data_IF_028667918009
#
_entry.id   IF_028667918009
#
_cell.length_a   1.000
_cell.length_b   1.000
_cell.length_c   1.000
_cell.angle_alpha   90.00
_cell.angle_beta   90.00
_cell.angle_gamma   90.00
#
_symmetry.space_group_name_H-M   'P 1'
#
loop_
_entity.id
_entity.type
_entity.pdbx_description
1 polymer ?
#
# COMPACT_ATOMS: atom_id res chain seq x y z
N UNK A 1 21.10 -1.39 -0.62
CA UNK A 1 19.76 -1.64 -0.84
C UNK A 1 19.34 -2.32 -2.11
N UNK A 2 17.79 -2.92 -1.93
CA UNK A 2 17.87 -3.63 -3.32
C UNK A 2 16.71 -3.63 -4.23
N UNK A 3 17.08 -2.60 -4.94
CA UNK A 3 16.79 -2.24 -5.83
C UNK A 3 15.38 -2.56 -6.67
N UNK A 4 14.99 -3.97 -6.80
CA UNK A 4 14.46 -4.52 -7.86
C UNK A 4 12.88 -4.71 -6.35
N UNK A 5 13.50 -4.98 -5.12
CA UNK A 5 12.45 -4.56 -4.15
C UNK A 5 11.98 -3.38 -4.10
N UNK A 6 12.77 -2.05 -4.31
CA UNK A 6 12.41 -0.97 -3.56
C UNK A 6 11.19 -0.84 -5.18
N UNK A 7 11.89 -0.97 -6.32
CA UNK A 7 10.66 -0.90 -7.30
C UNK A 7 9.73 -1.25 -7.35
N UNK A 8 9.62 -2.63 -7.00
CA UNK A 8 8.53 -3.47 -6.80
C UNK A 8 7.43 -2.76 -5.72
N UNK A 9 7.71 -2.56 -4.60
CA UNK A 9 6.80 -1.62 -3.31
C UNK A 9 6.06 0.05 -3.86
N UNK A 10 7.19 0.43 -4.86
CA UNK A 10 6.83 1.78 -5.60
C UNK A 10 5.47 1.31 -6.52
N UNK A 11 6.04 0.51 -7.46
CA UNK A 11 4.85 0.05 -8.33
C UNK A 11 3.44 -0.60 -7.63
N UNK A 12 3.76 -1.65 -6.61
CA UNK A 12 2.71 -1.76 -5.83
C UNK A 12 1.63 -0.77 -5.02
N UNK A 13 2.41 0.33 -4.41
CA UNK A 13 1.58 1.39 -3.70
C UNK A 13 1.19 2.36 -5.26
N UNK A 14 1.40 2.33 -6.11
CA UNK A 14 0.71 2.81 -7.46
C UNK A 14 -0.58 2.34 -7.54
N UNK A 15 -0.78 1.27 -7.54
CA UNK A 15 -1.67 0.60 -7.72
C UNK A 15 -2.76 0.13 -6.73
N UNK A 16 -2.14 0.32 -5.62
CA UNK A 16 -2.55 -0.01 -4.35
C UNK A 16 -3.89 1.65 -3.94
N UNK A 17 -3.10 2.64 -4.63
CA UNK A 17 -3.87 4.09 -4.36
C UNK A 17 -5.22 3.98 -4.98
N UNK A 18 -5.98 3.60 -6.12
CA UNK A 18 -6.69 3.89 -6.70
C UNK A 18 -7.54 2.72 -5.99
N UNK A 19 -6.84 1.79 -5.67
CA UNK A 19 -8.04 0.71 -4.98
C UNK A 19 -8.74 0.94 -3.58
N UNK A 20 -7.45 1.90 -2.66
CA UNK A 20 -8.02 3.01 -1.86
C UNK A 20 -9.24 3.62 -1.68
N UNK A 21 -8.64 5.10 -3.13
CA UNK A 21 -10.00 5.54 -3.31
C UNK A 21 -11.55 4.69 -3.61
N UNK A 22 -10.89 4.41 -4.95
CA UNK A 22 -12.26 3.59 -5.12
C UNK A 22 -13.23 2.98 -3.60
N UNK A 23 -12.82 2.10 -2.71
CA UNK A 23 -13.11 1.75 -1.76
C UNK A 23 -14.18 2.77 -1.16
N UNK A 24 -13.24 3.94 -0.81
CA UNK A 24 -14.06 4.68 0.00
C UNK A 24 -14.81 5.69 -0.80
N UNK A 25 -15.08 6.08 -1.94
CA UNK A 25 -15.99 6.44 -2.85
C UNK A 25 -17.38 5.59 -3.24
N UNK A 26 -16.88 4.17 -2.57
CA UNK A 26 -18.09 3.43 -2.92
C UNK A 26 -18.84 3.18 -1.90
N UNK A 27 -18.12 3.32 -0.64
CA UNK A 27 -19.22 3.06 0.85
C UNK A 27 -19.62 4.47 1.76
N UNK A 28 -18.50 5.87 0.90
CA UNK A 28 -18.47 7.16 1.64
C UNK A 28 -19.62 8.34 0.50
N UNK A 29 -20.30 8.01 -0.05
CA UNK A 29 -20.64 8.70 -1.71
C UNK A 29 -21.16 9.62 -1.11
N UNK A 30 -20.52 11.07 -1.78
CA UNK A 30 -20.65 12.45 -1.65
C UNK A 30 -20.05 13.32 -0.65
N UNK A 31 -19.11 12.35 0.02
CA UNK A 31 -17.92 12.75 1.29
C UNK A 31 -16.82 12.64 0.13
N UNK A 32 -15.57 13.50 0.36
CA UNK A 32 -14.35 13.35 -0.02
C UNK A 32 -13.78 12.24 0.29
N UNK A 33 -13.32 11.70 -0.28
CA UNK A 33 -12.36 10.24 0.44
C UNK A 33 -11.35 11.12 0.96
N UNK A 34 -10.41 11.99 0.47
CA UNK A 34 -9.10 12.08 1.33
C UNK A 34 -9.65 12.74 2.99
N UNK A 35 -10.81 13.41 2.88
CA UNK A 35 -11.27 14.01 4.97
C UNK A 35 -11.91 12.66 5.47
N UNK A 36 -12.27 11.11 4.86
CA UNK A 36 -12.63 10.19 5.08
C UNK A 36 -11.63 9.59 5.46
N UNK A 37 -10.37 9.64 5.10
CA UNK A 37 -9.74 8.75 5.35
C UNK A 37 -8.74 9.46 6.31
N UNK A 38 -8.29 11.24 6.39
CA UNK A 38 -7.57 11.54 7.04
C UNK A 38 -8.63 11.32 8.92
N UNK A 39 -9.81 11.77 8.77
CA UNK A 39 -10.30 11.72 9.97
C UNK A 39 -9.93 10.37 10.72
N UNK A 40 -9.42 9.12 10.23
CA UNK A 40 -9.18 7.68 11.18
C UNK A 40 -8.07 7.90 10.90
N UNK A 41 -6.48 9.05 10.76
CA UNK A 41 -5.46 8.76 10.63
C UNK A 41 -5.07 8.87 12.15
N UNK A 42 -4.35 8.89 12.88
CA UNK A 42 -3.22 8.93 13.98
C UNK A 42 -2.74 10.51 13.80
N UNK A 43 -2.93 11.26 14.88
CA UNK A 43 -2.40 12.58 14.79
C UNK A 43 -1.22 13.03 14.05
N UNK A 44 -0.13 12.12 14.38
CA UNK A 44 1.23 12.42 13.79
C UNK A 44 1.29 12.09 11.76
N UNK A 45 0.15 11.15 11.81
CA UNK A 45 -0.39 10.96 10.32
C UNK A 45 -0.89 11.93 9.34
N UNK A 46 -2.13 12.81 10.88
CA UNK A 46 -2.57 13.58 10.06
C UNK A 46 -1.63 14.81 9.53
N UNK A 47 -0.62 15.07 10.43
CA UNK A 47 0.52 16.52 10.15
C UNK A 47 1.22 16.26 9.26
N UNK A 48 1.49 14.87 9.09
CA UNK A 48 2.41 14.74 7.82
C UNK A 48 1.71 14.48 6.64
N UNK A 49 0.54 14.04 6.63
CA UNK A 49 -0.35 14.46 5.11
C UNK A 49 -0.93 16.34 5.15
N UNK A 50 -0.60 16.78 6.24
CA UNK A 50 -1.22 18.33 5.96
C UNK A 50 0.55 18.59 5.40
N UNK A 51 1.53 18.65 6.03
CA UNK A 51 2.44 18.74 5.11
C UNK A 51 2.60 18.49 3.82
N UNK A 52 2.19 17.26 3.46
CA UNK A 52 2.20 16.69 1.76
C UNK A 52 1.63 17.33 1.20
N UNK A 53 0.19 17.39 1.71
CA UNK A 53 -0.56 18.12 0.51
C UNK A 53 -0.68 19.60 0.20
N UNK A 54 0.21 20.16 1.23
CA UNK A 54 0.45 21.34 1.03
C UNK A 54 1.59 21.80 -0.45
N UNK A 55 2.72 20.69 -0.13
CA UNK A 55 3.77 20.58 -1.09
C UNK A 55 3.38 19.92 -2.31
N UNK A 56 2.23 18.70 -2.60
CA UNK A 56 1.39 18.35 -3.73
C UNK A 56 0.42 19.69 -4.31
N UNK A 57 0.08 20.31 -3.33
CA UNK A 57 -0.77 21.66 -4.18
C UNK A 57 -0.17 22.40 -4.83
N UNK A 58 1.09 22.63 -4.59
CA UNK A 58 1.95 23.71 -4.99
C UNK A 58 2.56 23.04 -6.52
N UNK A 59 2.88 21.56 -6.42
CA UNK A 59 3.05 21.10 -7.69
C UNK A 59 1.81 20.34 -8.69
N UNK A 60 0.86 20.87 -8.04
CA UNK A 60 -0.60 20.27 -8.89
C UNK A 60 -0.88 19.07 -9.01
N UNK A 61 -0.31 17.85 -8.36
CA UNK A 61 -0.25 16.34 -8.11
C UNK A 61 -1.82 16.27 -8.01
N UNK A 62 -1.97 15.01 -8.36
CA UNK A 62 -3.14 14.24 -7.64
C UNK A 62 -3.63 13.87 -6.34
N UNK A 63 -4.29 14.38 -5.23
CA UNK A 63 -4.30 13.78 -3.86
C UNK A 63 -3.85 12.41 -3.54
N UNK A 64 -4.32 11.74 -4.57
CA UNK A 64 -4.14 10.08 -4.48
C UNK A 64 -2.44 9.74 -3.98
N UNK A 65 -1.69 10.40 -4.71
CA UNK A 65 -0.12 10.24 -4.24
C UNK A 65 0.08 10.88 -2.74
N UNK A 66 -0.69 11.16 -1.90
CA UNK A 66 -0.74 11.40 -0.56
C UNK A 66 -0.42 9.89 0.18
N UNK A 67 -1.06 9.12 -0.34
CA UNK A 67 -1.00 7.60 0.47
C UNK A 67 0.27 6.96 0.53
N UNK A 68 0.40 6.86 1.39
CA UNK A 68 1.87 6.11 1.23
C UNK A 68 1.77 4.25 1.65
N UNK A 69 2.66 3.85 2.40
CA UNK A 69 2.31 2.82 3.07
C UNK A 69 1.37 2.56 4.74
N UNK A 70 2.13 3.81 5.57
CA UNK A 70 1.56 4.24 6.73
C UNK A 70 0.53 4.56 6.52
N UNK A 71 -0.36 5.16 5.63
CA UNK A 71 -1.80 5.28 5.24
C UNK A 71 -2.33 4.07 4.54
N UNK A 72 -1.87 3.68 3.75
CA UNK A 72 -2.55 2.07 3.54
C UNK A 72 -3.13 1.14 4.72
N UNK A 73 -1.50 0.57 5.57
CA UNK A 73 -2.12 0.17 6.84
C UNK A 73 -3.25 0.47 7.52
N UNK A 74 -3.16 2.17 8.08
CA UNK A 74 -4.05 2.77 8.42
C UNK A 74 -5.35 2.70 8.23
N UNK A 75 -5.95 2.71 6.73
CA UNK A 75 -6.68 2.61 6.06
C UNK A 75 -7.34 1.22 6.39
N UNK A 76 -6.11 0.26 5.95
CA UNK A 76 -6.99 -1.27 5.99
C UNK A 76 -7.59 -1.74 7.26
N UNK A 77 -6.61 -1.03 8.33
CA UNK A 77 -7.28 -1.12 10.15
C UNK A 77 -8.48 -0.34 10.28
N UNK A 78 -8.67 0.88 9.82
CA UNK A 78 -9.91 1.56 10.04
C UNK A 78 -11.18 1.46 9.36
N UNK A 79 -10.63 1.26 7.99
CA UNK A 79 -12.06 0.81 7.29
C UNK A 79 -12.04 -1.09 7.28
N UNK A 80 -11.72 -1.60 7.91
CA UNK A 80 -11.64 -3.14 7.91
C UNK A 80 -13.32 -4.07 7.13
N UNK A 81 -13.87 -3.50 7.86
CA UNK A 81 -15.58 -3.91 7.48
C UNK A 81 -15.34 -3.74 5.61
N UNK A 82 -14.96 -2.62 5.48
CA UNK A 82 -14.93 -2.48 4.16
C UNK A 82 -13.81 -3.37 3.32
N UNK A 83 -13.26 -3.76 4.02
CA UNK A 83 -11.93 -4.32 3.10
C UNK A 83 -12.50 -5.96 3.32
N UNK A 84 -13.02 -6.25 4.54
CA UNK A 84 -13.53 -7.52 4.19
C UNK A 84 -14.62 -7.66 3.37
N UNK A 85 -15.55 -6.88 2.83
CA UNK A 85 -16.35 -6.74 1.44
C UNK A 85 -15.43 -7.13 -0.23
N UNK A 86 -14.22 -6.55 0.43
CA UNK A 86 -13.34 -6.25 -1.08
C UNK A 86 -12.17 -7.94 -1.42
N UNK A 87 -12.17 -8.74 0.07
CA UNK A 87 -11.31 -9.67 -0.07
C UNK A 87 -11.89 -10.70 0.09
N UNK A 88 -13.36 -10.77 0.42
CA UNK A 88 -13.91 -11.85 0.93
C UNK A 88 -14.05 -12.53 2.13
N UNK A 89 -13.67 -11.99 3.47
CA UNK A 89 -13.54 -12.52 4.34
C UNK A 89 -13.09 -11.49 5.80
N UNK A 90 -13.24 -12.38 7.26
CA UNK A 90 -12.55 -12.01 7.97
C UNK A 90 -11.58 -12.25 8.27
N UNK A 91 -11.26 -13.22 7.67
CA UNK A 91 -9.73 -13.86 7.85
C UNK A 91 -9.00 -13.52 6.82
N UNK A 92 -9.41 -13.12 5.40
CA UNK A 92 -8.73 -12.48 4.40
C UNK A 92 -8.24 -11.26 4.63
N UNK A 93 -8.90 -10.28 5.71
CA UNK A 93 -8.83 -8.94 5.86
C UNK A 93 -7.72 -9.06 6.62
N UNK A 94 -7.83 -9.73 7.69
CA UNK A 94 -6.38 -10.51 8.58
C UNK A 94 -5.67 -10.37 7.72
N UNK A 95 -5.28 -11.26 6.85
CA UNK A 95 -4.17 -11.87 6.28
C UNK A 95 -4.07 -10.56 5.28
N UNK A 96 -4.83 -9.97 4.81
CA UNK A 96 -4.64 -8.42 4.01
C UNK A 96 -3.96 -7.34 4.74
N UNK A 97 -4.03 -6.88 6.21
CA UNK A 97 -3.31 -6.51 7.20
C UNK A 97 -2.21 -6.40 7.36
N UNK A 98 -1.90 -7.76 7.58
CA UNK A 98 -0.34 -8.88 7.86
C UNK A 98 0.57 -8.26 7.00
N UNK A 99 0.09 -8.22 5.86
CA UNK A 99 1.22 -8.11 4.65
C UNK A 99 1.48 -7.32 4.31
N UNK A 100 0.47 -6.43 4.34
CA UNK A 100 0.61 -4.54 4.26
C UNK A 100 1.32 -3.98 5.29
N UNK A 101 1.37 -4.89 6.78
CA UNK A 101 2.47 -4.21 7.37
C UNK A 101 4.15 -4.85 7.76
N UNK A 102 4.01 -6.34 6.87
CA UNK A 102 5.23 -6.62 5.97
C UNK A 102 5.83 -5.63 5.55
N UNK A 103 5.24 -5.40 4.38
CA UNK A 103 5.43 -4.19 3.59
C UNK A 103 6.18 -3.08 3.75
N UNK A 104 4.72 -2.61 4.55
CA UNK A 104 5.54 -1.40 5.37
C UNK A 104 7.13 -1.05 5.89
N UNK A 105 7.31 -2.57 6.60
CA UNK A 105 8.49 -2.70 7.54
C UNK A 105 9.85 -3.01 6.14
N UNK A 106 9.16 -3.72 5.37
CA UNK A 106 10.29 -3.60 4.15
C UNK A 106 10.55 -2.31 3.60
N UNK A 107 8.99 -1.41 3.82
CA UNK A 107 10.05 -0.29 3.36
C UNK A 107 10.58 0.53 4.15
N UNK A 108 10.28 0.87 5.24
CA UNK A 108 10.88 1.36 6.21
C UNK A 108 12.59 1.15 6.08
N UNK A 109 12.71 -0.19 6.27
CA UNK A 109 14.26 -0.48 6.33
C UNK A 109 15.00 -0.10 4.82
N UNK A 110 14.23 -0.01 3.69
CA UNK A 110 14.64 0.36 2.49
C UNK A 110 15.07 2.16 2.43
N UNK A 111 13.78 2.41 2.89
CA UNK A 111 14.03 3.99 3.06
C UNK A 111 15.00 4.58 4.09
N UNK A 112 15.59 3.86 4.91
CA UNK A 112 16.76 3.92 5.69
C UNK A 112 18.28 3.31 5.63
N UNK A 113 18.25 2.48 4.31
CA UNK A 113 19.50 1.93 3.99
C UNK A 113 19.82 0.45 5.04
N UNK A 114 18.65 0.63 5.24
CA UNK A 114 19.19 -1.22 6.02
C UNK A 114 19.02 -2.42 5.44
N UNK A 115 20.16 -3.37 5.37
CA UNK A 115 19.76 -4.69 4.57
C UNK A 115 18.72 -5.34 5.14
N UNK A 116 17.93 -6.15 4.02
CA UNK A 116 17.26 -6.89 3.88
C UNK A 116 17.86 -8.51 3.68
N UNK A 117 17.87 -9.77 4.84
CA UNK A 117 17.49 -10.69 4.37
C UNK A 117 17.23 -11.20 2.93
N UNK A 118 17.95 -12.62 2.56
CA UNK A 118 17.25 -12.68 1.37
C UNK A 118 15.74 -13.31 1.57
N UNK A 119 15.57 -13.83 2.71
CA UNK A 119 14.11 -14.12 3.39
C UNK A 119 13.29 -13.24 3.69
N UNK A 120 13.50 -12.52 4.03
CA UNK A 120 12.75 -11.23 3.86
C UNK A 120 12.21 -10.26 2.59
N UNK A 121 12.86 -10.55 1.92
CA UNK A 121 12.81 -10.31 0.09
C UNK A 121 11.81 -10.94 -0.36
N UNK A 122 11.95 -12.05 -0.28
CA UNK A 122 10.89 -13.24 -0.35
C UNK A 122 10.00 -13.42 0.20
N UNK A 123 9.94 -12.78 1.41
CA UNK A 123 8.47 -12.48 2.24
C UNK A 123 7.77 -11.09 1.88
N UNK A 124 8.63 -10.70 0.95
CA UNK A 124 7.77 -9.11 0.59
C UNK A 124 7.55 -9.36 -0.89
N UNK A 125 8.15 -9.50 -1.42
CA UNK A 125 7.50 -10.39 -2.88
C UNK A 125 6.14 -11.29 -2.77
N UNK A 126 6.23 -12.26 -1.84
CA UNK A 126 5.20 -13.11 -1.64
C UNK A 126 4.28 -12.27 -1.13
N UNK A 127 4.11 -11.07 0.10
CA UNK A 127 3.20 -10.24 0.22
C UNK A 127 2.35 -9.84 -1.22
N UNK A 128 3.07 -9.23 -1.89
CA UNK A 128 2.58 -8.20 -3.11
C UNK A 128 1.80 -8.93 -3.81
N UNK A 129 1.85 -10.58 -3.73
CA UNK A 129 1.39 -11.32 -4.73
C UNK A 129 0.03 -11.84 -4.45
N UNK A 130 0.13 -12.37 -2.96
CA UNK A 130 -0.94 -12.51 -2.00
C UNK A 130 -1.90 -11.65 -1.99
N UNK A 131 -1.90 -10.33 -2.14
CA UNK A 131 -3.04 -9.31 -1.82
C UNK A 131 -2.93 -9.18 -3.77
N UNK A 132 -2.23 -9.22 -4.71
CA UNK A 132 -2.69 -8.73 -5.88
C UNK A 132 -3.94 -10.73 -6.09
N UNK A 133 -3.84 -11.86 -5.80
CA UNK A 133 -4.32 -12.72 -6.11
C UNK A 133 -5.37 -12.00 -5.55
N UNK A 134 -5.71 -12.34 -4.00
CA UNK A 134 -6.88 -11.19 -3.12
C UNK A 134 -7.89 -10.45 -3.83
N UNK A 135 -6.86 -9.40 -4.55
CA UNK A 135 -7.72 -8.26 -4.83
C UNK A 135 -8.24 -8.50 -6.41
N UNK A 136 -7.61 -9.84 -6.92
CA UNK A 136 -7.86 -10.32 -8.40
C UNK A 136 -7.19 -9.41 -9.19
N UNK A 137 -6.26 -8.61 -8.50
CA UNK A 137 -5.23 -7.70 -9.89
C UNK A 137 -4.13 -8.86 -10.45
N UNK A 138 -4.33 -9.12 -11.88
CA UNK A 138 -3.63 -9.82 -12.55
C UNK A 138 -2.56 -9.01 -13.03
N UNK A 139 -2.71 -7.57 -13.36
CA UNK A 139 -1.46 -7.24 -14.00
C UNK A 139 -0.57 -6.71 -12.90
N UNK A 140 -0.83 -6.49 -11.24
CA UNK A 140 -0.12 -6.09 -10.42
C UNK A 140 0.92 -7.63 -10.69
N UNK A 141 0.28 -9.12 -10.25
CA UNK A 141 0.59 -10.50 -9.92
C UNK A 141 1.77 -10.07 -11.17
N UNK A 142 1.45 -10.04 -11.92
CA UNK A 142 2.14 -10.41 -13.24
C UNK A 142 3.69 -9.64 -13.47
N UNK A 143 3.38 -8.03 -12.92
CA UNK A 143 4.61 -7.65 -12.69
C UNK A 143 5.37 -7.48 -11.68
N UNK A 144 4.84 -7.73 -10.36
CA UNK A 144 5.65 -8.30 -9.43
C UNK A 144 6.60 -9.71 -9.74
N UNK A 145 6.04 -10.31 -10.65
CA UNK A 145 6.68 -11.98 -10.79
C UNK A 145 8.07 -11.46 -11.81
N UNK A 146 7.24 -10.36 -12.81
CA UNK A 146 8.48 -10.31 -13.81
C UNK A 146 9.42 -9.20 -12.72
N UNK A 147 9.34 -8.57 -11.97
CA UNK A 147 10.48 -7.71 -11.07
C UNK A 147 11.65 -8.91 -9.99
N UNK A 148 10.41 -9.89 -9.50
CA UNK A 148 11.04 -11.13 -9.03
C UNK A 148 11.94 -11.78 -10.08
N UNK A 149 11.57 -12.12 -10.91
CA UNK A 149 12.47 -13.12 -12.07
C UNK A 149 14.05 -12.22 -12.12
N UNK A 150 13.88 -10.48 -12.25
CA UNK A 150 15.13 -9.98 -12.69
C UNK A 150 15.83 -9.96 -11.46
N UNK A 151 15.54 -9.55 -9.78
CA UNK A 151 16.41 -10.19 -8.75
C UNK A 151 17.25 -11.33 -8.89
N UNK A 152 16.24 -12.32 -9.09
CA UNK A 152 16.78 -13.70 -9.23
C UNK A 152 17.18 -13.98 -10.53
N UNK A 153 17.46 -13.14 -11.45
CA UNK A 153 18.44 -13.63 -12.72
C UNK A 153 20.22 -13.14 -11.99
N UNK A 154 20.89 -14.67 -12.91
CA UNK A 154 22.06 -14.71 -12.81
C UNK A 154 23.23 -13.15 -13.45
#
# INVERSE_FOLDING_TARGET
>A
MNTSLFNALGYFLEVMRPFVVDVLKKNFPGEPWEGVLYAKLSYDKQRMWNISADNLATSGGDTKNLIDFGNLVSFAISFKDQVIQEVGGKQEANRFISYLQELQAARNKCQHYQELSSTEVEMAFGSMKMIAIMLELEDLKNEIERIQREENAP
#
